data_IF_514573883710
#
_entry.id   IF_514573883710
#
_cell.length_a   1.000
_cell.length_b   1.000
_cell.length_c   1.000
_cell.angle_alpha   90.00
_cell.angle_beta   90.00
_cell.angle_gamma   90.00
#
_symmetry.space_group_name_H-M   'P 1'
#
loop_
_entity.id
_entity.type
_entity.pdbx_description
1 polymer ?
#
# COMPACT_ATOMS: atom_id res chain seq x y z
N UNK A 1 -16.25 15.48 -16.94
CA UNK A 1 -17.17 14.11 -15.89
C UNK A 1 -17.68 13.72 -17.13
N UNK A 2 -16.82 12.58 -17.59
CA UNK A 2 -17.87 11.83 -18.74
C UNK A 2 -18.90 10.48 -17.52
N UNK A 3 -19.27 9.73 -18.05
CA UNK A 3 -19.97 8.94 -17.53
C UNK A 3 -18.76 7.44 -17.52
N UNK A 4 -17.77 7.56 -17.85
CA UNK A 4 -16.93 6.34 -17.87
C UNK A 4 -16.30 6.63 -16.29
N UNK A 5 -15.91 8.28 -16.09
CA UNK A 5 -14.75 8.50 -14.81
C UNK A 5 -15.78 8.27 -13.42
N UNK A 6 -17.03 8.13 -13.63
CA UNK A 6 -18.11 8.03 -12.39
C UNK A 6 -17.80 6.46 -12.00
N UNK A 7 -17.26 5.59 -13.09
CA UNK A 7 -17.88 3.91 -13.12
C UNK A 7 -16.19 3.72 -12.45
N UNK A 8 -15.52 4.30 -13.19
CA UNK A 8 -13.84 4.22 -12.05
C UNK A 8 -13.75 4.40 -10.94
N UNK A 9 -14.58 6.06 -10.21
CA UNK A 9 -14.35 5.95 -8.75
C UNK A 9 -15.02 5.12 -8.06
N UNK A 10 -16.51 4.71 -8.29
CA UNK A 10 -17.24 3.66 -7.87
C UNK A 10 -16.55 2.26 -7.34
N UNK A 11 -15.83 1.82 -8.74
CA UNK A 11 -15.34 1.01 -8.80
C UNK A 11 -14.53 0.85 -7.81
N UNK A 12 -13.24 1.61 -7.78
CA UNK A 12 -12.31 1.79 -6.74
C UNK A 12 -12.86 2.03 -5.11
N UNK A 13 -13.99 2.76 -5.16
CA UNK A 13 -14.66 2.30 -3.42
C UNK A 13 -14.98 1.51 -3.41
N UNK A 14 -15.68 0.61 -4.30
CA UNK A 14 -16.46 -0.83 -3.45
C UNK A 14 -15.15 -1.26 -3.75
N UNK A 15 -13.77 -1.90 -4.13
CA UNK A 15 -12.92 -2.72 -3.99
C UNK A 15 -12.21 -1.94 -2.84
N UNK A 16 -12.00 -0.96 -2.38
CA UNK A 16 -11.34 -0.12 -1.15
C UNK A 16 -12.63 -0.25 -0.02
N UNK A 17 -13.56 -0.53 -0.01
CA UNK A 17 -14.77 -0.87 1.00
C UNK A 17 -14.82 -2.45 1.47
N UNK A 18 -14.79 -3.10 0.51
CA UNK A 18 -14.48 -4.88 0.42
C UNK A 18 -13.00 -5.41 1.23
N UNK A 19 -11.85 -4.84 0.85
CA UNK A 19 -10.78 -4.91 0.79
C UNK A 19 -10.39 -4.41 2.43
N UNK A 20 -10.73 -3.56 2.70
CA UNK A 20 -10.98 -2.71 4.11
C UNK A 20 -11.85 -3.65 5.28
N UNK A 21 -12.80 -3.99 4.72
CA UNK A 21 -14.06 -4.79 5.83
C UNK A 21 -13.66 -6.32 5.86
N UNK A 22 -12.78 -6.84 4.51
CA UNK A 22 -11.95 -8.18 5.08
C UNK A 22 -10.90 -7.77 5.81
N UNK A 23 -10.61 -7.10 5.39
CA UNK A 23 -8.71 -6.80 6.66
C UNK A 23 -9.23 -6.91 8.19
N UNK A 24 -10.25 -5.65 8.26
CA UNK A 24 -10.69 -6.08 9.62
C UNK A 24 -11.10 -6.69 10.46
N UNK A 25 -12.32 -7.92 9.26
CA UNK A 25 -12.86 -8.85 9.76
C UNK A 25 -11.65 -10.19 10.56
N UNK A 26 -11.21 -10.04 9.18
CA UNK A 26 -9.73 -11.12 10.10
C UNK A 26 -8.98 -10.75 10.73
N UNK A 27 -8.67 -9.49 11.15
CA UNK A 27 -7.91 -9.04 12.12
C UNK A 27 -9.11 -9.26 13.55
N UNK A 28 -10.03 -8.94 13.57
CA UNK A 28 -10.59 -9.23 14.72
C UNK A 28 -11.07 -10.32 15.23
N UNK A 29 -10.91 -11.58 14.18
CA UNK A 29 -11.27 -12.92 14.08
C UNK A 29 -9.99 -13.51 15.26
N UNK A 30 -8.92 -13.17 14.98
CA UNK A 30 -7.43 -13.77 15.94
C UNK A 30 -6.41 -12.14 16.26
N UNK A 31 -6.56 -11.21 17.24
CA UNK A 31 -5.90 -10.34 16.90
C UNK A 31 -4.14 -10.48 17.19
N UNK A 32 -3.80 -11.26 17.82
CA UNK A 32 -2.45 -12.51 18.09
C UNK A 32 -1.75 -12.85 16.69
N UNK A 33 -3.04 -13.17 16.24
CA UNK A 33 -1.94 -13.84 14.63
C UNK A 33 -1.07 -13.14 14.16
N UNK A 34 0.06 -13.42 13.71
CA UNK A 34 0.60 -12.17 12.82
C UNK A 34 0.44 -12.03 11.81
N UNK A 35 0.19 -13.32 11.31
CA UNK A 35 -0.95 -13.56 9.51
C UNK A 35 -2.12 -12.66 9.76
N UNK A 36 -2.87 -12.42 10.87
CA UNK A 36 -4.37 -11.80 10.68
C UNK A 36 -3.19 -10.02 10.59
N UNK A 37 -2.25 -9.69 11.36
CA UNK A 37 -1.76 -8.45 11.28
C UNK A 37 -1.36 -7.67 10.33
N UNK A 38 -0.61 -8.83 10.05
CA UNK A 38 0.25 -8.53 8.48
C UNK A 38 -0.68 -8.35 7.20
N UNK A 39 -1.86 -9.30 7.13
CA UNK A 39 -3.15 -9.13 6.78
C UNK A 39 -3.88 -7.93 6.61
N UNK A 40 -3.88 -7.25 7.68
CA UNK A 40 -4.48 -5.99 7.88
C UNK A 40 -3.46 -4.74 7.40
N UNK A 41 -2.27 -4.72 7.42
CA UNK A 41 -1.40 -3.63 7.64
C UNK A 41 -1.51 -3.82 5.87
N UNK A 42 -1.28 -4.74 5.21
CA UNK A 42 -1.58 -5.36 3.89
C UNK A 42 -2.55 -4.56 3.19
N UNK A 43 -3.84 -4.99 3.88
CA UNK A 43 -5.01 -4.17 3.42
C UNK A 43 -5.15 -2.55 3.09
N UNK A 44 -4.68 -2.14 4.34
CA UNK A 44 -4.34 -0.76 4.86
C UNK A 44 -3.62 -0.43 2.99
N UNK A 45 -2.24 -0.86 3.22
CA UNK A 45 -1.52 -0.22 2.34
C UNK A 45 -2.12 -0.30 0.79
N UNK A 46 -2.69 -0.99 0.57
CA UNK A 46 -3.40 -1.53 -0.72
C UNK A 46 -4.38 -0.47 -1.16
N UNK A 47 -5.51 -0.38 0.14
CA UNK A 47 -6.10 0.53 -0.23
C UNK A 47 -5.63 2.11 -0.41
N UNK A 48 -4.12 3.10 0.25
CA UNK A 48 -3.88 4.05 0.59
C UNK A 48 -3.12 4.29 -0.85
N UNK A 49 -2.67 2.74 -1.70
CA UNK A 49 -2.07 2.59 -3.07
C UNK A 49 -3.25 2.81 -3.68
N UNK A 50 -4.59 2.19 -3.95
CA UNK A 50 -5.34 2.41 -4.66
C UNK A 50 -6.35 3.76 -4.77
N UNK A 51 -6.12 4.64 -3.91
CA UNK A 51 -6.33 6.03 -3.58
C UNK A 51 -5.45 6.98 -4.52
N UNK A 52 -4.81 6.72 -4.12
CA UNK A 52 -3.14 7.63 -4.53
C UNK A 52 -3.23 7.51 -5.90
N UNK A 53 -3.14 6.13 -6.34
CA UNK A 53 -3.53 5.70 -7.95
C UNK A 53 -4.54 6.40 -8.51
N UNK A 54 -5.64 6.46 -8.27
CA UNK A 54 -6.75 7.11 -8.71
C UNK A 54 -6.76 9.02 -8.46
N UNK A 55 -6.21 9.62 -7.81
CA UNK A 55 -5.95 10.80 -7.96
C UNK A 55 -4.24 11.10 -9.11
N UNK A 56 -3.60 10.06 -9.34
CA UNK A 56 -2.63 10.34 -10.73
C UNK A 56 -3.04 10.60 -11.80
N UNK A 57 -3.97 9.40 -11.65
CA UNK A 57 -5.09 9.64 -13.82
C UNK A 57 -5.98 10.83 -13.81
N UNK A 58 -6.76 11.01 -12.61
CA UNK A 58 -7.36 12.00 -12.74
C UNK A 58 -7.21 13.27 -12.36
N UNK A 59 -6.17 13.64 -12.16
CA UNK A 59 -5.06 15.16 -11.79
C UNK A 59 -4.67 15.71 -12.93
N UNK A 60 -5.10 17.05 -13.41
CA UNK A 60 -4.47 17.62 -14.62
C UNK A 60 -3.53 18.90 -14.16
N UNK A 61 -3.03 18.85 -13.04
CA UNK A 61 -1.93 20.18 -12.46
C UNK A 61 -0.79 19.32 -12.39
N UNK A 62 0.36 19.45 -13.37
CA UNK A 62 1.36 18.47 -13.25
C UNK A 62 2.04 18.47 -11.77
N UNK A 63 2.12 19.30 -10.95
CA UNK A 63 2.88 19.68 -9.71
C UNK A 63 1.93 18.68 -8.80
N UNK A 64 0.61 18.74 -8.69
CA UNK A 64 -0.06 17.86 -7.91
C UNK A 64 0.12 16.01 -8.38
N UNK A 65 0.43 15.99 -9.93
CA UNK A 65 0.61 14.65 -9.85
C UNK A 65 2.00 14.22 -9.96
N UNK A 66 2.52 15.06 -9.81
CA UNK A 66 4.32 14.22 -9.46
C UNK A 66 3.90 14.50 -7.99
N UNK A 67 3.56 15.17 -7.26
CA UNK A 67 3.49 14.76 -5.69
C UNK A 67 3.30 13.51 -5.34
N UNK A 68 1.35 13.36 -5.69
CA UNK A 68 0.57 12.53 -5.99
C UNK A 68 1.41 10.79 -6.48
N UNK A 69 2.39 10.77 -7.38
CA UNK A 69 3.10 10.19 -8.21
C UNK A 69 4.08 9.43 -7.34
N UNK A 70 4.64 10.26 -6.41
CA UNK A 70 5.73 9.92 -5.46
C UNK A 70 5.13 9.44 -4.51
N UNK A 71 3.80 9.73 -3.88
CA UNK A 71 3.35 9.32 -2.42
C UNK A 71 2.93 7.77 -2.91
N UNK A 72 2.58 7.73 -4.53
CA UNK A 72 1.43 6.47 -4.79
C UNK A 72 2.41 5.39 -4.65
N UNK A 73 3.98 5.89 -5.45
CA UNK A 73 5.23 5.07 -5.78
C UNK A 73 5.73 4.36 -4.49
N UNK A 74 5.55 5.42 -3.42
CA UNK A 74 5.70 5.38 -1.44
C UNK A 74 4.92 4.13 -1.28
N UNK A 75 3.68 4.09 -1.26
CA UNK A 75 2.38 2.78 -1.00
C UNK A 75 2.35 1.20 -1.77
N UNK A 76 2.96 1.75 -3.14
CA UNK A 76 3.72 0.62 -4.22
C UNK A 76 4.68 0.23 -3.33
N UNK A 77 5.84 0.55 -2.61
CA UNK A 77 6.93 -0.32 -1.91
C UNK A 77 6.30 -1.04 -0.67
N UNK A 78 5.95 -0.11 -0.39
CA UNK A 78 4.63 -0.67 1.13
C UNK A 78 4.06 -2.10 0.80
N UNK A 79 3.12 -1.81 0.08
CA UNK A 79 2.67 -2.94 -0.46
C UNK A 79 2.65 -3.64 -1.07
N UNK A 80 4.06 -3.90 -1.87
CA UNK A 80 4.75 -5.06 -2.53
C UNK A 80 5.40 -5.89 -0.98
N UNK A 81 6.11 -4.87 -0.47
CA UNK A 81 6.74 -5.60 1.04
C UNK A 81 5.49 -6.32 1.98
N UNK A 82 4.37 -5.55 1.77
CA UNK A 82 2.96 -6.19 2.69
C UNK A 82 2.57 -7.39 2.12
N UNK A 83 2.66 -7.88 0.74
CA UNK A 83 2.39 -9.30 0.17
C UNK A 83 3.53 -9.83 0.62
N UNK A 84 4.52 -9.51 0.23
CA UNK A 84 5.97 -10.63 0.52
C UNK A 84 5.91 -10.74 2.28
N UNK A 85 5.34 -10.23 3.31
CA UNK A 85 4.92 -10.22 4.61
C UNK A 85 4.44 -11.31 4.76
N UNK A 86 3.16 -10.77 4.12
CA UNK A 86 2.06 -11.62 3.91
C UNK A 86 2.88 -13.32 3.62
N UNK A 87 3.27 -13.84 2.63
CA UNK A 87 3.35 -14.75 2.26
C UNK A 87 4.49 -15.41 3.54
N UNK A 88 5.42 -14.50 4.09
CA UNK A 88 6.38 -15.52 4.80
C UNK A 88 5.49 -15.76 6.29
N UNK A 89 4.51 -14.91 6.67
CA UNK A 89 3.93 -15.05 8.32
C UNK A 89 3.31 -16.27 7.82
N UNK A 90 2.24 -16.48 6.76
CA UNK A 90 1.22 -17.22 6.80
C UNK A 90 1.23 -18.62 6.19
N UNK A 91 0.76 -19.58 7.23
CA UNK A 91 -0.48 -19.45 8.13
C UNK A 91 -0.12 -19.35 9.40
N UNK A 92 1.05 -18.75 9.54
CA UNK A 92 1.62 -18.96 11.20
C UNK A 92 0.96 -17.82 12.21
N UNK A 93 0.48 -18.16 13.19
CA UNK A 93 0.04 -17.75 14.46
C UNK A 93 0.87 -16.49 15.21
N UNK A 94 1.92 -16.94 14.63
CA UNK A 94 3.49 -16.68 15.46
C UNK A 94 4.61 -16.45 14.98
N UNK A 95 5.45 -15.76 14.89
CA UNK A 95 6.79 -16.09 14.14
C UNK A 95 7.83 -15.33 15.07
N UNK A 96 8.89 -15.86 15.03
CA UNK A 96 9.93 -15.01 15.64
C UNK A 96 10.89 -14.86 14.04
N UNK A 97 10.81 -13.18 14.07
CA UNK A 97 11.68 -13.12 12.83
C UNK A 97 13.25 -12.79 12.92
N UNK A 98 13.95 -13.26 12.33
CA UNK A 98 15.15 -13.12 12.42
C UNK A 98 16.17 -11.64 12.45
N UNK A 99 16.99 -11.60 13.06
CA UNK A 99 18.23 -10.80 12.74
C UNK A 99 18.42 -9.64 11.65
N UNK A 100 18.20 -10.61 10.54
CA UNK A 100 18.44 -9.54 9.28
C UNK A 100 17.30 -8.90 8.83
N UNK A 101 16.15 -9.64 8.93
CA UNK A 101 15.01 -9.22 9.00
C UNK A 101 14.24 -8.22 9.43
N UNK A 102 14.39 -8.01 10.74
CA UNK A 102 14.24 -6.41 11.48
C UNK A 102 15.08 -5.54 11.02
N UNK A 103 15.90 -6.20 11.45
CA UNK A 103 17.50 -4.98 11.37
C UNK A 103 17.83 -4.47 10.02
N UNK A 104 17.57 -5.65 8.74
CA UNK A 104 18.64 -5.12 7.14
C UNK A 104 17.08 -4.53 6.20
N UNK A 105 15.94 -5.71 6.30
CA UNK A 105 15.33 -5.59 5.16
C UNK A 105 14.04 -4.37 5.70
N UNK A 106 13.66 -4.64 6.61
CA UNK A 106 12.40 -4.07 7.14
C UNK A 106 13.09 -2.10 6.97
N UNK A 107 14.22 -2.01 7.20
CA UNK A 107 15.15 -0.76 7.17
C UNK A 107 15.33 -0.06 6.12
N UNK A 108 15.99 -0.91 5.41
CA UNK A 108 15.73 -1.19 4.02
C UNK A 108 14.88 -0.97 2.94
N UNK A 109 13.81 -1.44 3.17
CA UNK A 109 12.11 -1.30 2.42
C UNK A 109 11.95 0.08 3.02
N UNK A 110 11.88 0.87 3.78
CA UNK A 110 11.67 1.99 4.67
C UNK A 110 12.67 3.38 3.96
N UNK A 111 14.23 3.04 3.78
CA UNK A 111 14.40 3.54 3.36
C UNK A 111 14.22 4.19 1.72
N UNK A 112 14.22 3.00 0.70
CA UNK A 112 13.65 2.79 -0.73
C UNK A 112 12.22 3.56 -0.55
N UNK A 113 11.01 2.81 0.39
CA UNK A 113 10.26 3.73 0.35
C UNK A 113 10.51 5.41 0.67
N UNK A 114 11.22 6.15 1.71
CA UNK A 114 11.01 7.16 1.61
C UNK A 114 11.85 8.17 0.97
N UNK A 115 13.02 7.44 -0.48
CA UNK A 115 13.24 7.54 -1.92
C UNK A 115 12.14 8.21 -2.36
N UNK A 116 11.65 7.22 -2.57
CA UNK A 116 10.54 7.98 -3.48
C UNK A 116 9.72 8.82 -3.40
N UNK A 117 9.79 9.48 -2.18
CA UNK A 117 9.35 10.74 -1.93
C UNK A 117 9.57 11.80 -2.32
N UNK A 118 11.56 11.67 -2.57
CA UNK A 118 12.57 12.53 -3.04
C UNK A 118 12.44 12.95 -4.76
N UNK A 119 13.06 14.02 -5.31
CA UNK A 119 13.17 14.26 -6.46
C UNK A 119 14.22 13.18 -7.19
N UNK A 120 14.71 12.05 -6.71
CA UNK A 120 15.40 11.60 -7.05
C UNK A 120 15.39 10.52 -7.78
N UNK A 121 14.05 9.86 -7.29
CA UNK A 121 12.93 9.23 -8.12
C UNK A 121 12.31 9.82 -9.69
N UNK A 122 11.48 10.39 -8.92
CA UNK A 122 10.45 11.10 -9.60
C UNK A 122 10.87 13.04 -10.06
N UNK A 123 11.73 13.32 -11.27
CA UNK A 123 12.10 14.95 -10.86
C UNK A 123 11.30 15.90 -11.65
N UNK A 124 10.40 14.81 -12.85
CA UNK A 124 9.37 15.65 -13.29
C UNK A 124 8.60 15.16 -14.33
N UNK A 125 7.13 15.84 -14.74
CA UNK A 125 6.64 14.40 -15.48
C UNK A 125 6.74 15.64 -17.02
N UNK A 126 6.78 14.37 -18.18
CA UNK A 126 6.90 15.10 -19.78
C UNK A 126 5.55 14.74 -19.83
#
# INVERSE_FOLDING_TARGET
>A
MGPLENIDLFAVGISTAAIGLLGFIVFFKNRKSITNQTFLVFSITTILYSFFNYFVYNTTDPDLVLWTLRISVFFVVWHAFGIFQLFYVFPKEQIEFSFFYKFLLVPFVGTVAILTLTPFVFSEII
#
